data_IF_581657627933
#
_entry.id   IF_581657627933
#
_cell.length_a   1.000
_cell.length_b   1.000
_cell.length_c   1.000
_cell.angle_alpha   90.00
_cell.angle_beta   90.00
_cell.angle_gamma   90.00
#
_symmetry.space_group_name_H-M   'P 1'
#
loop_
_entity.id
_entity.type
_entity.pdbx_description
1 polymer ?
#
# COMPACT_ATOMS: atom_id res chain seq x y z
N UNK A 1 16.87 -25.63 10.91
CA UNK A 1 16.55 -24.67 9.36
C UNK A 1 15.21 -23.69 10.09
N UNK A 2 15.13 -22.27 9.78
CA UNK A 2 14.09 -21.95 9.94
C UNK A 2 13.45 -21.47 8.87
N UNK A 3 12.31 -22.09 8.06
CA UNK A 3 11.38 -21.97 7.43
C UNK A 3 10.70 -20.28 7.13
N UNK A 4 11.05 -19.14 6.61
CA UNK A 4 9.97 -18.11 6.91
C UNK A 4 9.52 -18.36 5.62
N UNK A 5 7.69 -18.21 6.25
CA UNK A 5 7.51 -18.10 4.79
C UNK A 5 6.73 -16.39 4.10
N UNK A 6 7.16 -16.24 2.82
CA UNK A 6 6.42 -14.79 2.52
C UNK A 6 4.86 -14.83 2.67
N UNK A 7 4.94 -13.35 2.62
CA UNK A 7 3.46 -12.96 2.56
C UNK A 7 2.64 -13.94 1.31
N UNK A 8 1.35 -13.92 1.13
CA UNK A 8 0.59 -13.69 0.27
C UNK A 8 1.01 -13.02 -0.94
N UNK A 9 1.02 -13.48 -1.94
CA UNK A 9 1.27 -12.79 -3.01
C UNK A 9 0.22 -13.45 -4.49
N UNK A 10 -0.19 -12.70 -5.50
CA UNK A 10 -0.60 -13.21 -6.83
C UNK A 10 -0.11 -12.53 -7.46
N UNK A 11 0.37 -13.50 -8.68
CA UNK A 11 1.43 -12.91 -9.69
C UNK A 11 0.54 -13.65 -11.50
N UNK A 12 0.57 -12.58 -12.44
CA UNK A 12 -0.02 -12.92 -13.36
C UNK A 12 -0.59 -12.26 -14.10
N UNK A 13 -0.90 -11.78 -15.33
CA UNK A 13 -2.05 -11.23 -15.82
C UNK A 13 -3.33 -10.90 -15.64
N UNK A 14 -3.86 -11.91 -14.92
CA UNK A 14 -5.29 -11.77 -14.32
C UNK A 14 -5.39 -11.50 -12.74
N UNK A 15 -4.07 -10.63 -12.06
CA UNK A 15 -3.88 -11.62 -10.41
C UNK A 15 -5.09 -9.97 -10.25
N UNK A 16 -4.95 -9.15 -10.89
CA UNK A 16 -5.83 -8.05 -10.62
C UNK A 16 -7.21 -8.59 -9.71
N UNK A 17 -7.94 -9.52 -10.51
CA UNK A 17 -9.42 -10.75 -10.36
C UNK A 17 -9.17 -11.33 -8.87
N UNK A 18 -8.29 -11.29 -8.22
CA UNK A 18 -8.07 -11.62 -7.04
C UNK A 18 -8.69 -10.92 -5.66
N UNK A 19 -8.50 -9.58 -6.34
CA UNK A 19 -9.06 -8.41 -5.55
C UNK A 19 -10.21 -8.81 -4.40
N UNK A 20 -11.10 -9.40 -4.76
CA UNK A 20 -12.42 -9.40 -4.64
C UNK A 20 -12.62 -10.65 -3.03
N UNK A 21 -11.90 -11.48 -3.95
CA UNK A 21 -11.76 -12.77 -2.66
C UNK A 21 -10.41 -12.25 -1.78
N UNK A 22 -9.18 -11.70 -1.78
CA UNK A 22 -8.88 -10.99 -0.86
C UNK A 22 -9.11 -10.50 0.22
N UNK A 23 -9.66 -9.55 -0.51
CA UNK A 23 -11.03 -8.16 0.29
C UNK A 23 -11.99 -9.15 1.48
N UNK A 24 -12.91 -10.52 1.03
CA UNK A 24 -13.46 -10.58 1.79
C UNK A 24 -12.64 -11.81 2.56
N UNK A 25 -11.70 -12.41 2.16
CA UNK A 25 -10.32 -13.02 3.23
C UNK A 25 -10.20 -12.25 4.47
N UNK A 26 -10.24 -10.92 4.38
CA UNK A 26 -9.58 -10.04 5.42
C UNK A 26 -10.39 -8.83 5.90
N UNK A 27 -12.20 -9.15 5.17
CA UNK A 27 -13.43 -8.16 5.91
C UNK A 27 -13.18 -6.79 4.97
N UNK A 28 -12.17 -6.74 3.89
CA UNK A 28 -12.25 -5.72 4.15
C UNK A 28 -13.66 -4.89 2.84
N UNK A 29 -14.23 -3.98 3.24
CA UNK A 29 -15.06 -3.04 2.54
C UNK A 29 -15.02 -1.86 2.03
N UNK A 30 -13.59 -1.18 2.49
CA UNK A 30 -13.13 0.42 2.09
C UNK A 30 -11.42 0.44 1.90
N UNK A 31 -11.39 0.41 0.76
CA UNK A 31 -9.92 1.07 0.52
C UNK A 31 -9.57 2.11 -0.10
N UNK A 32 -8.47 2.55 0.27
CA UNK A 32 -7.80 3.94 -0.05
C UNK A 32 -6.84 3.41 -1.52
N UNK A 33 -6.56 3.87 -2.43
CA UNK A 33 -5.47 3.65 -3.24
C UNK A 33 -4.18 5.52 -3.11
N UNK A 34 -3.15 5.19 -2.90
CA UNK A 34 -2.16 5.49 -2.97
C UNK A 34 -0.89 5.09 -3.66
N UNK A 35 -0.75 6.24 -4.02
CA UNK A 35 0.53 5.97 -5.01
C UNK A 35 1.36 7.27 -5.48
N UNK A 36 1.98 6.49 -6.95
CA UNK A 36 2.50 7.43 -7.73
C UNK A 36 1.67 8.28 -8.79
N UNK A 37 1.96 8.85 -9.37
CA UNK A 37 0.66 9.74 -10.31
C UNK A 37 0.86 8.38 -11.63
N UNK A 38 1.77 8.11 -12.42
CA UNK A 38 1.87 7.21 -13.25
C UNK A 38 1.25 5.86 -12.97
N UNK A 39 1.25 5.35 -11.55
CA UNK A 39 1.32 3.97 -10.86
C UNK A 39 -0.43 4.03 -10.82
N UNK A 40 -1.08 5.06 -10.35
CA UNK A 40 -2.07 5.15 -10.15
C UNK A 40 -2.88 5.12 -11.18
N UNK A 41 -2.37 5.54 -12.35
CA UNK A 41 -3.73 5.86 -13.63
C UNK A 41 -3.29 4.60 -14.13
N UNK A 42 -1.94 3.75 -14.29
CA UNK A 42 -2.06 2.45 -14.41
C UNK A 42 -3.16 1.18 -14.26
N UNK A 43 -2.75 1.29 -12.61
CA UNK A 43 -2.86 0.28 -11.82
C UNK A 43 -4.84 0.72 -11.38
N UNK A 44 -5.68 2.20 -11.23
CA UNK A 44 -6.78 2.40 -10.84
C UNK A 44 -7.97 2.02 -11.81
N UNK A 45 -7.83 2.38 -13.30
CA UNK A 45 -8.99 1.00 -14.25
C UNK A 45 -8.89 0.08 -13.91
N UNK A 46 -8.02 -0.57 -13.50
CA UNK A 46 -7.88 -2.32 -13.41
C UNK A 46 -8.40 -2.77 -11.98
N UNK A 47 -8.38 -1.72 -11.17
CA UNK A 47 -8.81 -2.23 -9.44
C UNK A 47 -9.85 -2.13 -9.59
N UNK A 48 -10.80 -0.90 -9.96
CA UNK A 48 -11.88 -0.35 -10.82
C UNK A 48 -12.95 -1.45 -11.13
N UNK A 49 -12.26 -2.03 -12.66
CA UNK A 49 -12.84 -3.24 -13.01
C UNK A 49 -13.21 -4.16 -12.11
N UNK A 50 -11.94 -4.99 -11.43
CA UNK A 50 -12.16 -5.99 -10.40
C UNK A 50 -13.20 -5.67 -9.70
N UNK A 51 -13.67 -4.66 -9.05
CA UNK A 51 -14.30 -4.49 -7.91
C UNK A 51 -15.89 -4.28 -8.44
N UNK A 52 -15.91 -4.16 -9.31
CA UNK A 52 -17.37 -3.26 -10.24
C UNK A 52 -18.58 -3.68 -9.65
N UNK A 53 -18.60 -5.36 -9.31
CA UNK A 53 -19.87 -6.49 -8.88
C UNK A 53 -19.74 -6.46 -7.43
N UNK A 54 -18.43 -6.02 -6.63
CA UNK A 54 -18.77 -6.04 -5.35
C UNK A 54 -19.10 -4.88 -4.63
N UNK A 55 -19.49 -4.91 -3.22
CA UNK A 55 -19.44 -3.41 -2.06
C UNK A 55 -18.60 -2.82 -2.09
N UNK A 56 -17.42 -2.83 -2.11
CA UNK A 56 -16.29 -2.66 -1.76
C UNK A 56 -16.00 -0.89 -2.33
N UNK A 57 -16.26 -0.13 -1.56
CA UNK A 57 -15.88 1.49 -1.90
C UNK A 57 -14.04 1.89 -2.24
N UNK A 58 -14.12 2.63 -3.02
CA UNK A 58 -12.66 3.09 -2.91
C UNK A 58 -13.14 4.64 -2.27
N UNK A 59 -12.45 4.85 -1.46
CA UNK A 59 -12.70 6.22 -0.27
C UNK A 59 -11.79 7.11 -1.10
N UNK A 60 -11.07 7.13 -1.52
CA UNK A 60 -9.87 8.18 -2.33
C UNK A 60 -8.78 7.46 -3.38
N UNK A 61 -8.15 8.14 -4.25
CA UNK A 61 -7.27 8.09 -4.65
C UNK A 61 -5.88 9.23 -4.23
N UNK A 62 -5.27 9.14 -4.03
CA UNK A 62 -4.25 9.86 -3.58
C UNK A 62 -2.91 9.47 -3.82
N UNK A 63 -2.09 10.99 -4.57
CA UNK A 63 -0.57 10.97 -5.05
C UNK A 63 0.22 11.44 -3.73
N UNK A 64 1.14 10.22 -3.43
CA UNK A 64 1.61 10.54 -1.95
C UNK A 64 2.23 11.49 -1.85
N UNK A 65 2.77 11.65 -3.24
CA UNK A 65 4.23 12.73 -2.77
C UNK A 65 5.29 12.14 -4.35
N UNK A 66 6.77 12.71 -4.13
CA UNK A 66 7.38 12.40 -5.00
C UNK A 66 8.22 11.27 -4.04
N UNK A 67 8.57 11.90 -2.73
CA UNK A 67 9.63 10.80 -1.79
C UNK A 67 8.88 10.11 -0.80
N UNK A 68 9.73 9.19 -0.58
CA UNK A 68 9.25 8.83 1.22
C UNK A 68 9.60 9.79 1.89
N UNK A 69 9.03 10.82 2.32
CA UNK A 69 9.49 11.57 3.68
C UNK A 69 8.19 11.62 4.38
N UNK A 70 8.65 11.87 5.93
CA UNK A 70 8.01 12.08 7.06
C UNK A 70 6.46 13.42 6.73
N UNK A 71 6.83 13.98 6.52
CA UNK A 71 6.18 14.95 5.52
C UNK A 71 5.16 14.25 5.03
N UNK A 72 5.37 13.22 3.52
CA UNK A 72 4.10 12.89 3.10
C UNK A 72 3.45 11.70 3.66
N UNK A 73 4.28 11.30 4.92
CA UNK A 73 3.51 10.30 5.69
C UNK A 73 2.67 10.93 6.58
N UNK A 74 2.56 12.12 7.18
CA UNK A 74 1.68 12.61 7.85
C UNK A 74 0.84 13.20 7.18
N UNK A 75 0.91 13.42 5.88
CA UNK A 75 -0.31 14.03 5.28
C UNK A 75 -1.40 12.84 4.89
N UNK A 76 -0.98 11.54 5.10
CA UNK A 76 -1.29 10.46 4.33
C UNK A 76 -2.40 9.77 6.08
N UNK A 77 -1.80 10.00 6.84
CA UNK A 77 -2.15 9.72 8.53
C UNK A 77 -3.35 10.81 8.47
N UNK A 78 -3.08 11.97 8.42
CA UNK A 78 -4.07 13.21 8.85
C UNK A 78 -4.97 13.43 7.69
N UNK A 79 -5.10 12.55 6.53
CA UNK A 79 -6.38 12.12 6.03
C UNK A 79 -7.19 11.39 6.11
N UNK A 80 -8.77 12.12 6.15
CA UNK A 80 -9.85 11.26 6.59
C UNK A 80 -10.22 10.20 5.98
N UNK A 81 -10.05 9.96 4.55
CA UNK A 81 -10.30 9.11 3.60
C UNK A 81 -9.36 7.94 3.57
N UNK A 82 -7.92 8.46 4.51
CA UNK A 82 -7.18 7.50 4.50
C UNK A 82 -7.16 6.82 5.83
N UNK A 83 -7.85 7.59 6.82
CA UNK A 83 -8.45 7.21 8.48
C UNK A 83 -9.76 5.93 8.36
N UNK A 84 -10.62 6.25 7.55
CA UNK A 84 -11.74 5.67 7.30
C UNK A 84 -11.75 4.19 6.50
N UNK A 85 -10.36 4.14 6.09
CA UNK A 85 -10.52 2.85 4.76
C UNK A 85 -9.65 2.17 6.06
N UNK A 86 -10.10 0.92 5.54
CA UNK A 86 -9.87 -0.28 6.57
C UNK A 86 -8.33 -1.13 5.60
N UNK A 87 -8.14 -0.51 4.67
CA UNK A 87 -6.58 -1.09 3.72
C UNK A 87 -6.17 -0.11 3.49
N UNK A 88 -4.90 0.29 3.30
CA UNK A 88 -4.28 0.81 1.82
C UNK A 88 -4.05 -0.11 0.95
N UNK A 89 -3.82 0.43 -0.61
CA UNK A 89 -3.48 -0.18 -1.55
C UNK A 89 -2.45 0.40 -1.88
N UNK A 90 -1.27 0.46 -1.48
CA UNK A 90 0.20 0.59 -1.85
C UNK A 90 0.66 0.76 -3.16
N UNK A 91 0.19 1.53 -4.14
CA UNK A 91 0.80 1.21 -5.86
C UNK A 91 1.64 2.43 -6.45
N UNK A 92 2.91 0.99 -6.64
CA UNK A 92 4.29 1.91 -7.00
C UNK A 92 5.18 1.56 -6.77
N UNK A 93 6.37 2.12 -6.78
CA UNK A 93 7.54 1.81 -6.43
C UNK A 93 8.08 1.50 -4.91
N UNK A 94 9.41 1.61 -4.97
CA UNK A 94 9.97 1.32 -3.72
C UNK A 94 9.44 2.51 -1.95
N UNK A 95 9.67 3.93 -3.06
CA UNK A 95 9.45 5.29 -2.26
C UNK A 95 8.01 5.02 -2.05
N UNK A 96 7.34 4.80 -2.70
CA UNK A 96 5.80 4.67 -2.49
C UNK A 96 5.04 3.81 -1.49
N UNK A 97 5.20 2.27 -1.87
CA UNK A 97 4.91 1.82 -0.78
C UNK A 97 5.67 1.90 1.05
N UNK A 98 7.08 1.80 0.79
CA UNK A 98 7.51 2.34 1.83
C UNK A 98 6.97 3.56 3.09
N UNK A 99 6.46 4.50 2.26
CA UNK A 99 5.33 5.76 2.45
C UNK A 99 4.13 5.48 3.38
N UNK A 100 3.75 4.05 2.58
CA UNK A 100 2.56 3.49 3.21
C UNK A 100 2.68 2.79 3.96
N UNK A 101 3.68 2.02 4.40
CA UNK A 101 3.83 1.14 5.48
C UNK A 101 4.32 2.35 6.38
N UNK A 102 4.89 3.37 6.15
CA UNK A 102 5.08 3.63 7.74
C UNK A 102 3.89 4.66 7.78
N UNK A 103 2.96 5.50 7.28
CA UNK A 103 2.07 5.57 7.27
C UNK A 103 1.04 4.45 8.25
N UNK A 104 0.96 3.54 7.93
CA UNK A 104 0.18 2.19 8.49
C UNK A 104 0.68 1.96 9.91
N UNK A 105 2.37 1.94 10.24
CA UNK A 105 2.61 1.62 10.99
C UNK A 105 1.86 2.88 12.45
N UNK A 106 2.02 4.50 11.82
CA UNK A 106 1.59 5.00 12.69
C UNK A 106 -0.15 5.29 13.00
N UNK A 107 -0.63 4.03 12.13
CA UNK A 107 -2.79 4.07 12.43
C UNK A 107 -2.25 2.98 12.65
N UNK A 108 -1.64 2.30 13.46
CA UNK A 108 -2.03 1.07 14.70
C UNK A 108 -1.60 -0.06 13.63
N UNK A 109 -1.02 -0.52 12.89
CA UNK A 109 -0.64 -1.44 11.84
C UNK A 109 -2.05 -1.33 10.94
N UNK A 110 -2.48 -0.56 10.26
CA UNK A 110 -3.79 -0.51 8.99
C UNK A 110 -3.02 -1.02 8.13
N UNK A 111 -3.67 -2.25 7.47
CA UNK A 111 -3.81 -3.61 6.77
C UNK A 111 -2.88 -2.81 5.65
N UNK A 112 -2.18 -3.18 4.63
CA UNK A 112 -1.77 -2.57 3.62
C UNK A 112 -1.35 -4.04 2.40
N UNK A 113 -1.94 -3.42 1.19
CA UNK A 113 -2.03 -4.50 0.15
C UNK A 113 -1.04 -3.65 -0.87
N UNK A 114 0.08 -4.59 -1.45
CA UNK A 114 0.72 -3.99 -1.99
C UNK A 114 0.71 -4.20 -3.79
N UNK A 115 1.10 -3.03 -4.53
CA UNK A 115 1.15 -3.67 -5.73
C UNK A 115 1.99 -3.16 -6.65
N UNK A 116 3.43 -3.54 -6.61
CA UNK A 116 4.87 -2.87 -7.20
C UNK A 116 4.87 -2.82 -8.42
N UNK A 117 4.97 -1.88 -9.32
CA UNK A 117 4.83 -1.03 -10.52
C UNK A 117 6.24 -1.51 -11.04
N UNK A 118 7.57 -1.60 -10.34
CA UNK A 118 8.97 -2.32 -10.40
C UNK A 118 9.34 -3.40 -9.74
N UNK A 119 9.94 -3.93 -10.62
CA UNK A 119 10.76 -5.29 -9.86
C UNK A 119 12.14 -5.06 -9.55
N UNK A 120 12.88 -3.93 -9.57
CA UNK A 120 14.31 -3.45 -9.41
C UNK A 120 14.55 -3.36 -7.52
N UNK A 121 13.32 -3.48 -6.26
CA UNK A 121 13.31 -3.50 -5.49
C UNK A 121 12.76 -4.39 -4.44
N UNK A 122 12.60 -4.95 -3.07
CA UNK A 122 12.03 -5.86 -2.43
C UNK A 122 10.77 -5.03 -1.42
N UNK A 123 10.77 -3.92 -1.38
CA UNK A 123 10.12 -3.35 -0.74
C UNK A 123 8.76 -3.32 -0.56
N UNK A 124 7.67 -4.23 -1.71
CA UNK A 124 6.53 -4.71 -1.77
C UNK A 124 6.20 -6.34 -0.46
N UNK A 125 7.92 -7.21 -0.18
CA UNK A 125 7.73 -8.37 0.18
C UNK A 125 8.73 -8.06 1.40
N UNK A 126 8.94 -6.88 1.76
CA UNK A 126 9.80 -6.95 2.67
C UNK A 126 9.19 -6.18 4.40
N UNK A 127 9.25 -6.55 5.34
CA UNK A 127 8.73 -5.64 6.75
C UNK A 127 9.12 -3.99 7.12
N UNK A 128 10.47 -4.10 6.42
CA UNK A 128 10.96 -2.47 6.19
C UNK A 128 10.94 -1.54 5.62
N UNK A 129 10.55 -0.33 5.82
CA UNK A 129 10.31 0.93 5.37
C UNK A 129 11.43 2.02 5.67
N UNK A 130 11.52 2.57 4.61
CA UNK A 130 12.79 3.51 4.48
C UNK A 130 12.31 4.75 3.87
N UNK A 131 12.37 5.69 5.27
CA UNK A 131 11.89 6.96 5.38
C UNK A 131 12.87 7.69 5.69
N UNK A 132 13.04 9.42 5.16
CA UNK A 132 13.90 10.31 4.96
C UNK A 132 12.98 11.86 5.70
N UNK A 133 13.76 12.50 6.37
CA UNK A 133 13.37 13.77 6.37
C UNK A 133 13.54 14.60 5.60
N UNK A 134 13.18 15.70 5.91
CA UNK A 134 12.66 16.81 4.55
C UNK A 134 14.37 17.58 3.90
N UNK A 135 15.30 17.29 4.59
CA UNK A 135 16.40 17.30 4.40
C UNK A 135 17.03 16.62 3.43
N UNK A 136 16.33 14.82 3.58
CA UNK A 136 16.98 13.74 2.96
C UNK A 136 17.49 12.75 3.48
N UNK A 137 17.85 13.32 5.14
CA UNK A 137 18.94 12.45 6.08
C UNK A 137 17.79 11.46 6.44
N UNK A 138 18.56 10.20 6.19
CA UNK A 138 17.71 8.68 6.66
C UNK A 138 16.76 9.39 8.32
N UNK A 139 15.73 9.56 7.93
CA UNK A 139 14.68 9.38 9.27
C UNK A 139 14.38 7.91 10.29
N UNK A 140 13.92 7.21 9.93
CA UNK A 140 13.74 5.91 10.26
C UNK A 140 13.31 4.50 9.46
N UNK A 141 14.39 3.66 9.90
CA UNK A 141 14.26 1.79 9.71
C UNK A 141 12.94 1.56 10.32
N UNK A 142 11.57 1.30 10.08
CA UNK A 142 10.55 0.96 10.58
C UNK A 142 10.36 -0.56 9.93
N UNK A 143 10.26 -1.32 11.18
CA UNK A 143 9.70 -2.91 10.96
C UNK A 143 8.25 -2.88 10.47
N UNK A 144 7.33 -3.30 10.00
CA UNK A 144 6.14 -3.40 10.09
C UNK A 144 5.46 -4.66 9.94
N UNK A 145 4.76 -5.28 10.81
CA UNK A 145 4.22 -6.48 11.26
C UNK A 145 3.22 -7.06 10.09
N UNK A 146 3.50 -7.79 9.10
CA UNK A 146 3.04 -8.90 8.30
C UNK A 146 1.97 -9.67 9.15
N UNK A 147 0.81 -8.90 8.61
CA UNK A 147 -0.19 -9.96 9.01
C UNK A 147 -0.09 -11.82 8.63
N UNK A 148 0.01 -12.43 9.28
CA UNK A 148 0.22 -13.68 8.43
C UNK A 148 -1.43 -14.19 8.07
#
# INVERSE_FOLDING_TARGET
>A
MKTIEMSNYSVGESCYNEIPSVCEKYNVKKVVLIGGKRALAAAEPRIREAIKETDIIITDSIVYGVDSTMTNVHKLTSNPNVQEADVIFAIGGGKAIDTCKTASIEMNDKMVFSFPTICSNCSAATAIAVVYDDNGALYNLSAHQFRR
#
